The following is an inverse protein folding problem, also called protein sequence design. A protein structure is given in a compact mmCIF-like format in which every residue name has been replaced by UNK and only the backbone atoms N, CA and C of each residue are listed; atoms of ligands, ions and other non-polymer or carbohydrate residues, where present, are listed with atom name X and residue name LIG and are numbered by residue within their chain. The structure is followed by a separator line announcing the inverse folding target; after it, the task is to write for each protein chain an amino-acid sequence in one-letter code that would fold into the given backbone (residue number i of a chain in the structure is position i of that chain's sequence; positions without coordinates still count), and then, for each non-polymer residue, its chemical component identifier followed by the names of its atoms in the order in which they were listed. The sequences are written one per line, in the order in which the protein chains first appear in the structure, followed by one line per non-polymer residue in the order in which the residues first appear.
data_IF_267277969954
#
_entry.id   IF_267277969954
#
_cell.length_a   1.000
_cell.length_b   1.000
_cell.length_c   1.000
_cell.angle_alpha   90.00
_cell.angle_beta   90.00
_cell.angle_gamma   90.00
#
_symmetry.space_group_name_H-M   'P 1'
#
loop_
_entity.id
_entity.type
_entity.pdbx_description
1 polymer ?
#
# COMPACT_ATOMS: atom_id res chain seq x y z
N UNK A 1 13.87 -14.90 4.34
CA UNK A 1 14.16 -15.33 3.40
C UNK A 1 14.14 -13.64 3.16
N UNK A 2 15.64 -13.48 2.75
CA UNK A 2 15.87 -12.09 2.68
C UNK A 2 15.67 -11.50 0.67
N UNK A 3 16.19 -12.55 0.57
CA UNK A 3 15.67 -12.35 -1.55
C UNK A 3 14.39 -12.45 -1.96
N UNK A 4 13.86 -11.25 -1.41
CA UNK A 4 12.27 -11.39 -2.07
C UNK A 4 11.78 -9.63 -2.22
N UNK A 5 11.37 -9.56 -3.09
CA UNK A 5 10.59 -7.61 -3.18
C UNK A 5 8.89 -8.12 -2.35
N UNK A 6 8.87 -7.54 -1.77
CA UNK A 6 6.89 -7.70 -1.10
C UNK A 6 6.42 -6.37 -1.55
N UNK A 7 4.95 -6.51 -2.16
CA UNK A 7 4.09 -5.21 -2.35
C UNK A 7 2.65 -5.87 -1.40
N UNK A 8 1.81 -4.23 -1.33
CA UNK A 8 0.96 -4.17 -0.52
C UNK A 8 0.03 -4.87 -2.12
N UNK A 9 0.42 -4.25 -3.11
CA UNK A 9 -0.30 -4.56 -4.19
C UNK A 9 0.17 -4.31 -5.81
N UNK A 10 0.04 -5.11 -6.48
CA UNK A 10 1.06 -4.48 -8.19
C UNK A 10 -0.80 -4.06 -8.80
N UNK A 11 -0.16 -3.85 -9.97
CA UNK A 11 -0.97 -3.23 -11.07
C UNK A 11 -2.17 -3.84 -11.31
N UNK A 12 -1.84 -5.00 -11.18
CA UNK A 12 -3.67 -6.31 -11.06
C UNK A 12 -4.38 -6.01 -10.46
N UNK A 13 -3.66 -5.73 -9.27
CA UNK A 13 -4.61 -5.84 -7.94
C UNK A 13 -5.30 -4.47 -7.57
N UNK A 14 -6.54 -4.78 -6.82
CA UNK A 14 -7.12 -3.73 -6.62
C UNK A 14 -6.24 -2.30 -5.81
N UNK A 15 -6.79 -1.49 -5.43
CA UNK A 15 -5.92 -0.51 -4.58
C UNK A 15 -6.28 -0.95 -2.36
N UNK A 16 -5.56 -0.92 -1.81
CA UNK A 16 -5.65 -1.45 -0.82
C UNK A 16 -6.84 -1.34 -0.06
N UNK A 17 -7.43 -0.41 -0.26
CA UNK A 17 -8.75 0.01 0.69
C UNK A 17 -10.10 -0.35 -0.85
N UNK A 18 -10.17 -0.30 -2.16
CA UNK A 18 -10.75 -1.27 -2.58
C UNK A 18 -10.99 -2.27 -2.69
N UNK A 19 -9.93 -3.49 -2.35
CA UNK A 19 -9.56 -4.77 -1.64
C UNK A 19 -10.36 -4.70 -0.35
N UNK A 20 -10.15 -3.93 1.01
CA UNK A 20 -10.64 -3.86 1.79
C UNK A 20 -12.62 -3.57 1.96
N UNK A 21 -12.92 -2.90 0.74
CA UNK A 21 -14.22 -2.54 0.86
C UNK A 21 -14.93 -3.42 0.14
N UNK A 22 -14.06 -4.56 -0.67
CA UNK A 22 -15.21 -5.60 -1.34
C UNK A 22 -14.52 -6.81 -1.03
N UNK A 23 -13.43 -6.92 0.28
CA UNK A 23 -13.30 -8.06 1.06
C UNK A 23 -14.33 -8.72 1.72
N UNK A 24 -14.47 -10.04 2.10
CA UNK A 24 -15.10 -10.83 2.83
C UNK A 24 -14.87 -10.47 4.35
N UNK A 25 -16.00 -10.51 5.26
CA UNK A 25 -15.78 -10.23 6.78
C UNK A 25 -14.72 -11.29 7.39
N UNK A 26 -14.45 -12.31 6.43
CA UNK A 26 -13.55 -13.13 7.17
C UNK A 26 -12.16 -12.81 6.90
N UNK A 27 -11.69 -12.74 5.79
CA UNK A 27 -10.81 -11.84 5.49
C UNK A 27 -10.60 -10.62 6.12
N UNK A 28 -11.40 -9.90 5.89
CA UNK A 28 -11.51 -8.43 6.44
C UNK A 28 -10.76 -9.05 8.33
N UNK A 29 -11.58 -9.55 9.05
CA UNK A 29 -11.52 -10.43 9.79
C UNK A 29 -10.05 -10.52 10.66
N UNK A 30 -9.41 -11.39 9.83
CA UNK A 30 -8.27 -11.86 9.47
C UNK A 30 -7.14 -10.78 9.62
N UNK A 31 -7.38 -10.06 8.76
CA UNK A 31 -6.25 -8.86 8.42
C UNK A 31 -5.96 -8.25 9.59
N UNK A 32 -7.54 -7.25 10.20
CA UNK A 32 -7.52 -6.90 11.43
C UNK A 32 -6.56 -7.27 12.55
N UNK A 33 -7.13 -8.48 13.09
CA UNK A 33 -6.41 -9.56 13.96
C UNK A 33 -4.73 -9.42 13.37
N UNK A 34 -4.31 -9.95 12.22
CA UNK A 34 -2.94 -9.88 11.86
C UNK A 34 -2.24 -8.45 12.28
N UNK A 35 -2.73 -7.37 11.42
CA UNK A 35 -1.85 -6.16 11.31
C UNK A 35 -2.36 -5.40 12.58
N UNK A 36 -3.05 -5.62 13.66
CA UNK A 36 -3.32 -5.09 14.84
C UNK A 36 -4.11 -3.67 14.46
N UNK A 37 -4.99 -3.90 13.60
CA UNK A 37 -5.72 -2.97 12.86
C UNK A 37 -7.23 -2.52 13.30
N UNK A 38 -7.90 -1.76 13.17
CA UNK A 38 -9.16 -1.32 13.30
C UNK A 38 -9.67 -1.69 12.22
N UNK A 39 -8.74 -1.05 10.86
CA UNK A 39 -9.49 -1.00 9.61
C UNK A 39 -9.78 0.29 8.74
N UNK A 40 -9.46 1.26 9.74
CA UNK A 40 -9.91 2.67 9.20
C UNK A 40 -9.00 3.11 8.39
N UNK A 41 -7.50 2.80 8.90
CA UNK A 41 -6.88 3.16 7.48
C UNK A 41 -5.57 1.98 6.99
N UNK A 42 -6.81 1.10 6.50
CA UNK A 42 -5.82 -0.25 6.04
C UNK A 42 -4.72 -0.13 5.12
N UNK A 43 -4.77 0.51 4.31
CA UNK A 43 -3.70 1.06 3.21
C UNK A 43 -2.65 1.11 4.22
N UNK A 44 -2.53 2.16 4.81
CA UNK A 44 -1.16 2.54 6.08
C UNK A 44 -0.89 1.30 6.89
N UNK A 45 -1.97 0.72 7.42
CA UNK A 45 -1.50 -0.42 8.00
C UNK A 45 -1.05 -1.48 6.96
N UNK A 46 -1.05 -1.64 5.90
CA UNK A 46 -0.60 -3.06 5.08
C UNK A 46 1.00 -2.37 4.80
N UNK A 47 1.12 -0.80 4.49
CA UNK A 47 2.31 -0.55 4.43
C UNK A 47 3.31 -0.40 5.54
N UNK A 48 2.49 -0.21 6.61
CA UNK A 48 3.59 -0.61 7.93
C UNK A 48 4.03 -1.84 7.95
N UNK A 49 3.08 -2.59 7.75
CA UNK A 49 3.25 -4.26 7.84
C UNK A 49 3.85 -4.78 6.81
N UNK A 50 4.31 -4.00 5.53
CA UNK A 50 5.07 -4.61 4.54
C UNK A 50 6.64 -4.03 4.87
N UNK A 51 6.72 -2.40 5.53
CA UNK A 51 8.02 -1.99 5.74
C UNK A 51 8.31 -3.10 6.51
N UNK A 52 7.67 -3.01 7.53
CA UNK A 52 8.33 -3.86 8.82
C UNK A 52 8.94 -5.54 8.81
N UNK A 53 8.85 -6.12 7.36
CA UNK A 53 9.09 -7.06 6.92
C UNK A 53 10.06 -7.61 6.95
N UNK A 54 10.79 -8.78 6.48
CA UNK A 54 12.18 -9.16 6.38
C UNK A 54 12.57 -9.37 4.80
N UNK A 55 11.63 -8.41 3.82
CA UNK A 55 11.47 -8.49 2.96
C UNK A 55 13.13 -7.45 2.37
N UNK A 56 13.60 -7.52 1.50
CA UNK A 56 15.03 -6.79 0.98
C UNK A 56 14.52 -5.23 0.18
N UNK A 57 13.44 -5.97 -0.53
CA UNK A 57 12.55 -4.87 -1.33
C UNK A 57 11.18 -4.43 -1.00
N UNK A 58 10.89 -3.43 -0.65
CA UNK A 58 9.72 -3.49 -0.64
C UNK A 58 8.81 -2.48 -1.50
N UNK A 59 7.91 -2.63 -2.10
CA UNK A 59 6.90 -1.44 -3.20
C UNK A 59 5.93 -1.06 -2.92
N UNK A 60 5.56 0.19 -3.17
CA UNK A 60 3.56 0.06 -2.45
C UNK A 60 3.33 1.10 -4.21
N UNK A 61 2.29 0.78 -4.86
CA UNK A 61 1.50 1.46 -5.14
C UNK A 61 1.14 2.81 -4.85
N UNK A 62 1.26 3.80 -5.67
CA UNK A 62 1.19 5.16 -5.02
C UNK A 62 -0.10 5.34 -4.78
N UNK A 63 -1.26 4.94 -5.82
CA UNK A 63 -2.75 4.73 -4.78
C UNK A 63 -3.00 4.90 -3.50
N UNK A 64 -2.08 3.55 -2.93
CA UNK A 64 -2.08 3.30 -1.39
C UNK A 64 -1.34 4.12 -0.80
N UNK A 65 -0.63 4.56 -0.90
CA UNK A 65 0.13 6.18 -0.15
C UNK A 65 -0.47 7.17 -0.29
N UNK A 66 -1.45 7.66 -1.32
CA UNK A 66 -2.21 8.34 -1.21
C UNK A 66 -3.60 7.91 -0.57
N UNK A 67 -3.72 6.88 -0.41
CA UNK A 67 -5.25 6.31 0.39
C UNK A 67 -5.97 6.26 -0.56
N UNK A 68 -6.24 6.18 -2.37
CA UNK A 68 -6.99 6.14 -3.09
C UNK A 68 -8.09 4.57 -2.73
N UNK A 69 -9.48 4.66 -3.29
CA UNK A 69 -10.64 3.71 -3.41
C UNK A 69 -10.26 2.80 -4.40
N UNK A 70 -10.96 1.73 -4.94
CA UNK A 70 -10.96 0.81 -5.75
C UNK A 70 -11.25 1.82 -7.07
N UNK A 71 -12.06 2.99 -7.40
CA UNK A 71 -12.16 3.78 -8.89
C UNK A 71 -10.91 4.03 -8.93
N UNK A 72 -9.84 3.93 -8.37
CA UNK A 72 -8.32 4.55 -8.81
C UNK A 72 -7.45 3.15 -9.01
N UNK A 73 -8.32 1.65 -9.37
CA UNK A 73 -7.56 0.71 -9.81
C UNK A 73 -6.50 0.45 -11.34
N UNK A 74 -5.32 0.26 -11.09
CA UNK A 74 -4.74 0.54 -12.75
C UNK A 74 -5.28 -0.32 -13.81
N UNK A 75 -5.40 -2.02 -13.77
CA UNK A 75 -5.51 -2.69 -14.43
C UNK A 75 -6.50 -4.08 -13.79
N UNK A 76 -7.88 -4.02 -14.48
CA UNK A 76 -8.69 -5.45 -14.54
C UNK A 76 -8.40 -6.58 -15.27
N UNK A 77 -7.30 -7.41 -14.79
CA UNK A 77 -7.36 -8.70 -15.24
C UNK A 77 -8.69 -9.30 -16.03
N UNK A 78 -8.44 -9.52 -17.52
CA UNK A 78 -9.54 -9.87 -18.27
C UNK A 78 -10.65 -9.10 -18.42
N UNK A 79 -10.61 -8.25 -18.37
CA UNK A 79 -11.41 -6.70 -19.08
C UNK A 79 -10.94 -6.08 -20.20
N UNK A 80 -11.23 -5.63 -21.29
CA UNK A 80 -10.65 -5.41 -22.98
C UNK A 80 -10.40 -4.17 -22.75
N UNK A 81 -11.12 -3.29 -21.87
CA UNK A 81 -11.26 -1.39 -21.92
C UNK A 81 -11.20 -0.95 -20.51
N UNK A 82 -10.52 -0.04 -20.19
CA UNK A 82 -10.69 0.79 -19.26
C UNK A 82 -9.48 0.82 -18.05
N UNK A 83 -8.41 0.17 -18.78
CA UNK A 83 -7.61 -0.32 -18.03
C UNK A 83 -6.36 0.86 -18.57
N UNK A 84 -5.06 0.61 -16.90
CA UNK A 84 -3.88 1.96 -17.84
C UNK A 84 -4.26 3.25 -18.27
N UNK A 85 -5.00 3.54 -17.43
CA UNK A 85 -5.98 5.03 -17.55
C UNK A 85 -5.69 6.01 -16.59
N UNK A 86 -5.35 5.28 -15.36
CA UNK A 86 -5.23 5.55 -13.65
C UNK A 86 -4.15 6.66 -14.05
N UNK A 87 -4.31 7.94 -13.59
CA UNK A 87 -2.96 8.96 -13.16
C UNK A 87 -3.25 9.92 -11.53
N UNK A 88 -1.84 9.99 -11.32
CA UNK A 88 -2.28 11.21 -10.13
C UNK A 88 -2.05 12.18 -10.64
N UNK A 89 -2.20 13.48 -9.85
CA UNK A 89 -2.34 14.93 -9.67
C UNK A 89 -1.35 15.57 -8.56
N UNK A 90 -0.26 16.15 -8.64
CA UNK A 90 0.23 16.99 -7.69
C UNK A 90 -0.19 17.16 -6.48
N UNK A 91 -1.56 17.80 -6.45
CA UNK A 91 -2.48 18.39 -5.59
C UNK A 91 -2.71 17.16 -4.07
N UNK A 92 -2.47 15.54 -4.91
CA UNK A 92 -3.16 14.40 -4.32
C UNK A 92 -2.24 14.29 -3.28
N UNK A 93 -1.10 14.73 -3.64
CA UNK A 93 0.18 14.34 -2.54
C UNK A 93 0.72 15.76 -1.75
N UNK A 94 0.35 15.19 -0.15
CA UNK A 94 -0.02 16.37 0.58
C UNK A 94 1.30 15.97 1.70
N UNK A 95 1.44 16.58 2.59
CA UNK A 95 2.46 16.74 3.64
C UNK A 95 1.93 15.05 4.83
N UNK A 96 0.82 14.67 4.91
CA UNK A 96 0.30 13.71 5.92
C UNK A 96 0.93 12.47 4.56
N UNK A 97 0.46 12.50 3.89
CA UNK A 97 1.09 10.94 3.34
C UNK A 97 2.68 10.85 2.98
N UNK A 98 2.86 12.21 2.81
CA UNK A 98 4.52 11.89 2.49
C UNK A 98 5.32 11.78 3.93
N UNK A 99 4.98 12.61 5.18
CA UNK A 99 5.32 12.22 6.08
C UNK A 99 5.44 10.77 7.04
N UNK A 100 3.78 10.31 6.82
CA UNK A 100 3.89 8.81 6.91
C UNK A 100 4.37 8.06 6.38
N UNK A 101 4.81 8.21 5.12
CA UNK A 101 5.69 7.20 4.41
C UNK A 101 7.17 7.40 4.83
N UNK A 102 7.54 9.23 5.08
CA UNK A 102 8.83 8.96 5.35
C UNK A 102 9.48 8.83 6.86
N UNK A 103 8.12 8.51 7.88
CA UNK A 103 8.11 8.12 9.48
C UNK A 103 8.03 7.06 9.47
N UNK A 104 7.22 6.01 8.54
CA UNK A 104 7.81 4.04 8.26
C UNK A 104 8.75 4.20 7.57
N UNK A 105 9.29 4.36 6.59
CA UNK A 105 11.18 4.00 6.23
C UNK A 105 11.74 4.17 7.06
N UNK A 106 11.99 5.33 7.88
CA UNK A 106 13.06 5.32 8.89
C UNK A 106 12.87 4.94 10.10
N UNK A 107 11.67 4.28 10.62
CA UNK A 107 11.51 2.97 11.71
C UNK A 107 11.98 1.79 10.98
N UNK A 108 11.69 1.58 10.16
CA UNK A 108 11.72 -0.15 9.79
C UNK A 108 13.52 0.41 9.13
N UNK A 109 14.06 1.46 9.06
CA UNK A 109 15.61 1.30 8.24
C UNK A 109 15.80 1.34 6.93
N UNK A 110 14.97 1.66 6.67
CA UNK A 110 14.43 1.62 4.66
C UNK A 110 14.70 3.20 4.00
N UNK A 111 15.05 3.79 5.05
CA UNK A 111 15.09 5.51 4.40
C UNK A 111 16.49 5.27 4.41
N UNK A 112 16.63 5.64 2.90
CA UNK A 112 18.42 5.47 2.54
C UNK A 112 19.00 6.95 2.72
N UNK A 113 18.33 8.17 3.51
CA UNK A 113 19.37 9.31 3.85
C UNK A 113 20.06 8.62 5.43
N UNK A 114 19.37 7.70 5.79
CA UNK A 114 19.55 7.16 7.54
C UNK A 114 20.09 6.19 7.02
N UNK A 115 20.36 5.36 6.23
CA UNK A 115 21.41 4.23 6.10
C UNK A 115 23.03 4.47 6.50
N UNK A 116 23.08 5.67 6.08
CA UNK A 116 24.69 6.48 6.24
C UNK A 116 25.26 6.71 6.86
N UNK A 117 24.70 6.92 8.41
CA UNK A 117 24.82 7.60 9.54
C UNK A 117 24.62 6.21 10.77
#
# INVERSE_FOLDING_TARGET
IANTVAYTGTHDNDTSIGWWNTASEHERGFARRYLNSDGSQINLDMVKALSASVANTVIYPLQDIIGLDGSHRMNFPGKACNNWEWRFTWDQLGSAETTALATVTAQDKRNPRLASS
#
